data_IF_251689588501
#
_entry.id   IF_251689588501
#
_cell.length_a   1.000
_cell.length_b   1.000
_cell.length_c   1.000
_cell.angle_alpha   90.00
_cell.angle_beta   90.00
_cell.angle_gamma   90.00
#
_symmetry.space_group_name_H-M   'P 1'
#
loop_
_entity.id
_entity.type
_entity.pdbx_description
1 polymer ?
2 non-polymer ?
3 non-polymer ?
4 water ?
#
# COMPACT_ATOMS: atom_id res chain seq x y z
N UNK A 1 -27.01 14.27 -23.95
CA UNK A 1 -26.22 13.51 -22.98
C UNK A 1 -25.13 14.47 -22.58
N UNK A 2 -24.53 14.26 -21.43
CA UNK A 2 -23.49 15.17 -20.96
C UNK A 2 -22.36 14.43 -20.24
N UNK A 3 -21.20 15.07 -20.22
CA UNK A 3 -20.05 14.53 -19.51
C UNK A 3 -20.16 14.84 -18.01
N UNK A 4 -20.33 13.79 -17.20
CA UNK A 4 -20.46 13.98 -15.77
C UNK A 4 -19.10 13.98 -15.06
N UNK A 5 -18.17 13.22 -15.61
CA UNK A 5 -16.84 13.13 -15.02
C UNK A 5 -15.88 12.67 -16.11
N UNK A 6 -14.65 13.12 -16.03
CA UNK A 6 -13.66 12.74 -17.04
C UNK A 6 -12.28 12.88 -16.44
N UNK A 7 -11.43 11.89 -16.70
CA UNK A 7 -10.03 11.99 -16.32
C UNK A 7 -9.20 11.19 -17.33
N UNK A 8 -7.96 11.62 -17.54
CA UNK A 8 -7.14 10.89 -18.51
C UNK A 8 -5.68 11.12 -18.16
N UNK A 9 -4.81 10.24 -18.63
CA UNK A 9 -3.39 10.44 -18.34
C UNK A 9 -2.57 9.23 -18.73
N UNK A 10 -1.46 9.01 -18.03
CA UNK A 10 -0.54 7.92 -18.42
C UNK A 10 -0.39 6.97 -17.23
N UNK A 11 -0.52 5.68 -17.53
CA UNK A 11 -0.37 4.66 -16.49
C UNK A 11 0.89 3.81 -16.78
N UNK A 12 1.35 3.10 -15.75
CA UNK A 12 2.45 2.15 -15.90
C UNK A 12 3.74 2.75 -16.41
N UNK A 13 4.08 3.93 -15.92
CA UNK A 13 5.34 4.58 -16.28
C UNK A 13 6.43 4.12 -15.29
N UNK A 14 7.32 3.27 -15.75
CA UNK A 14 8.38 2.73 -14.89
C UNK A 14 9.52 3.75 -14.83
N UNK A 15 10.01 4.01 -13.62
CA UNK A 15 11.09 4.98 -13.46
C UNK A 15 12.11 4.42 -12.50
N UNK A 16 13.40 4.59 -12.84
CA UNK A 16 14.47 4.22 -11.94
C UNK A 16 15.33 5.49 -11.79
N UNK A 17 15.82 5.74 -10.58
CA UNK A 17 16.74 6.86 -10.35
C UNK A 17 17.86 6.35 -9.43
N UNK A 18 19.09 6.77 -9.73
CA UNK A 18 20.23 6.42 -8.89
C UNK A 18 20.82 7.72 -8.28
N UNK A 19 21.22 7.63 -7.03
CA UNK A 19 21.90 8.71 -6.35
C UNK A 19 23.32 8.20 -6.05
N UNK A 20 24.34 8.97 -6.44
CA UNK A 20 25.74 8.58 -6.23
C UNK A 20 26.43 9.57 -5.29
N UNK A 21 26.89 9.09 -4.14
CA UNK A 21 27.61 9.94 -3.20
C UNK A 21 29.07 9.98 -3.65
N UNK A 22 29.52 11.11 -4.20
CA UNK A 22 30.90 11.17 -4.69
C UNK A 22 31.90 10.97 -3.56
N UNK A 23 31.49 11.33 -2.34
CA UNK A 23 32.37 11.16 -1.18
C UNK A 23 32.65 9.68 -0.87
N UNK A 24 31.64 8.97 -0.38
CA UNK A 24 31.76 7.57 0.01
C UNK A 24 31.79 6.61 -1.17
N UNK A 25 31.32 7.06 -2.33
CA UNK A 25 31.24 6.17 -3.50
C UNK A 25 29.97 5.29 -3.40
N UNK A 26 29.21 5.46 -2.33
CA UNK A 26 28.00 4.67 -2.12
C UNK A 26 26.88 5.09 -3.08
N UNK A 27 26.18 4.11 -3.65
CA UNK A 27 25.12 4.42 -4.61
C UNK A 27 23.80 3.93 -4.03
N UNK A 28 22.69 4.63 -4.30
CA UNK A 28 21.39 4.21 -3.75
C UNK A 28 20.40 4.26 -4.92
N UNK A 29 19.62 3.20 -5.13
CA UNK A 29 18.66 3.21 -6.25
C UNK A 29 17.20 3.28 -5.76
N UNK A 30 16.35 3.81 -6.63
CA UNK A 30 14.91 3.93 -6.33
C UNK A 30 14.22 3.46 -7.59
N UNK A 31 13.21 2.57 -7.47
CA UNK A 31 12.50 2.19 -8.70
C UNK A 31 11.01 2.28 -8.38
N UNK A 32 10.21 2.85 -9.28
CA UNK A 32 8.78 2.99 -8.96
C UNK A 32 7.96 2.81 -10.22
N UNK A 33 6.65 2.70 -10.08
CA UNK A 33 5.75 2.68 -11.25
C UNK A 33 4.73 3.78 -10.97
N UNK A 34 4.57 4.69 -11.92
CA UNK A 34 3.80 5.91 -11.69
C UNK A 34 2.62 6.00 -12.63
N UNK A 35 1.52 6.50 -12.08
CA UNK A 35 0.33 6.77 -12.88
C UNK A 35 -0.13 8.20 -12.57
N UNK A 36 -0.41 8.99 -13.59
CA UNK A 36 -0.90 10.38 -13.38
C UNK A 36 -2.14 10.55 -14.24
N UNK A 37 -3.24 10.94 -13.60
CA UNK A 37 -4.48 11.24 -14.31
C UNK A 37 -4.86 12.69 -13.98
N UNK A 38 -5.28 13.41 -15.01
CA UNK A 38 -5.66 14.81 -14.87
C UNK A 38 -7.16 15.01 -15.03
N UNK A 39 -7.68 16.07 -14.40
CA UNK A 39 -9.08 16.50 -14.62
C UNK A 39 -9.07 18.02 -14.83
N UNK A 40 -10.07 18.53 -15.56
CA UNK A 40 -10.18 19.99 -15.72
C UNK A 40 -11.23 20.34 -16.76
N UNK A 41 -11.02 21.47 -17.41
CA UNK A 41 -11.94 21.90 -18.44
C UNK A 41 -11.55 21.21 -19.75
N UNK A 42 -11.85 19.91 -19.85
CA UNK A 42 -11.45 19.11 -21.00
C UNK A 42 -12.61 18.44 -21.71
N UNK A 43 -13.82 18.74 -21.29
CA UNK A 43 -15.01 18.09 -21.88
C UNK A 43 -15.07 18.17 -23.37
N UNK A 44 -14.60 19.28 -23.95
CA UNK A 44 -14.74 19.43 -25.40
C UNK A 44 -13.90 18.45 -26.20
N UNK A 45 -12.87 17.86 -25.58
CA UNK A 45 -12.09 16.85 -26.33
C UNK A 45 -12.99 15.63 -26.54
N UNK A 46 -13.93 15.39 -25.62
CA UNK A 46 -14.83 14.26 -25.75
C UNK A 46 -16.01 14.62 -26.65
N UNK A 47 -16.55 15.81 -26.47
CA UNK A 47 -17.80 16.17 -27.17
C UNK A 47 -17.68 16.81 -28.54
N UNK A 48 -16.60 17.54 -28.77
CA UNK A 48 -16.44 18.27 -30.03
C UNK A 48 -15.17 17.91 -30.78
N UNK A 49 -14.49 16.84 -30.36
CA UNK A 49 -13.22 16.48 -31.01
C UNK A 49 -12.21 17.63 -30.96
N UNK A 50 -12.23 18.38 -29.88
CA UNK A 50 -11.32 19.51 -29.72
C UNK A 50 -10.08 19.09 -28.95
N UNK A 51 -9.02 18.70 -29.68
CA UNK A 51 -7.79 18.28 -29.00
C UNK A 51 -6.96 19.39 -28.38
N UNK A 52 -7.38 20.65 -28.60
CA UNK A 52 -6.58 21.77 -28.10
C UNK A 52 -6.44 21.83 -26.60
N UNK A 53 -7.41 21.24 -25.91
CA UNK A 53 -7.40 21.20 -24.44
C UNK A 53 -6.62 20.00 -23.88
N UNK A 54 -6.11 19.15 -24.76
CA UNK A 54 -5.41 17.93 -24.28
C UNK A 54 -3.90 18.08 -24.15
N UNK A 55 -3.40 17.90 -22.94
CA UNK A 55 -1.97 17.78 -22.68
C UNK A 55 -1.74 16.28 -23.02
N UNK A 56 -1.04 15.99 -24.11
CA UNK A 56 -0.88 14.59 -24.59
C UNK A 56 -0.37 13.69 -23.48
N UNK A 57 -0.84 12.45 -23.42
CA UNK A 57 -0.36 11.52 -22.38
C UNK A 57 1.15 11.27 -22.55
N UNK A 58 1.66 11.32 -23.78
CA UNK A 58 3.11 11.21 -23.99
C UNK A 58 3.86 12.37 -23.29
N UNK A 59 3.28 13.59 -23.30
CA UNK A 59 3.90 14.73 -22.62
C UNK A 59 3.87 14.55 -21.09
N UNK A 60 2.82 13.90 -20.60
CA UNK A 60 2.72 13.65 -19.17
C UNK A 60 3.87 12.69 -18.85
N UNK A 61 4.05 11.69 -19.68
CA UNK A 61 5.20 10.75 -19.46
C UNK A 61 6.56 11.51 -19.40
N UNK A 62 6.79 12.40 -20.37
CA UNK A 62 8.03 13.19 -20.40
C UNK A 62 8.17 13.95 -19.10
N UNK A 63 7.07 14.55 -18.64
CA UNK A 63 7.06 15.37 -17.43
C UNK A 63 7.45 14.57 -16.20
N UNK A 64 7.01 13.31 -16.15
CA UNK A 64 7.37 12.50 -15.00
C UNK A 64 8.92 12.33 -14.97
N UNK A 65 9.53 11.98 -16.09
CA UNK A 65 10.99 11.81 -16.11
C UNK A 65 11.72 13.12 -15.75
N UNK A 66 11.27 14.22 -16.35
CA UNK A 66 11.88 15.54 -16.08
C UNK A 66 11.78 15.92 -14.59
N UNK A 67 10.61 15.73 -14.00
CA UNK A 67 10.43 15.99 -12.58
C UNK A 67 11.32 15.11 -11.68
N UNK A 68 11.44 13.83 -12.03
CA UNK A 68 12.31 12.94 -11.26
C UNK A 68 13.77 13.40 -11.40
N UNK A 69 14.13 13.92 -12.57
CA UNK A 69 15.55 14.35 -12.78
C UNK A 69 15.87 15.58 -11.87
N UNK A 70 14.90 16.48 -11.73
CA UNK A 70 15.13 17.73 -10.99
C UNK A 70 14.75 17.77 -9.51
N UNK A 71 14.15 16.70 -9.00
CA UNK A 71 13.69 16.67 -7.61
C UNK A 71 14.02 15.36 -6.95
N UNK A 72 14.02 15.33 -5.63
CA UNK A 72 14.22 14.06 -4.94
C UNK A 72 12.97 13.19 -5.24
N UNK A 73 13.15 11.87 -5.32
CA UNK A 73 12.00 10.98 -5.56
C UNK A 73 11.54 10.30 -4.29
N UNK A 74 12.17 10.66 -3.16
CA UNK A 74 11.79 10.10 -1.88
C UNK A 74 11.64 11.24 -0.86
N UNK A 75 10.76 11.12 0.12
CA UNK A 75 9.78 10.02 0.22
C UNK A 75 8.78 10.21 -0.93
N UNK A 76 8.09 9.14 -1.32
CA UNK A 76 7.14 9.21 -2.45
C UNK A 76 6.00 10.19 -2.21
N UNK A 77 5.63 10.42 -0.95
CA UNK A 77 4.59 11.44 -0.62
C UNK A 77 4.99 12.85 -1.13
N UNK A 78 6.26 13.18 -1.00
CA UNK A 78 6.75 14.48 -1.48
C UNK A 78 6.84 14.48 -3.00
N UNK A 79 7.43 13.43 -3.56
CA UNK A 79 7.58 13.40 -5.02
C UNK A 79 6.21 13.49 -5.71
N UNK A 80 5.24 12.75 -5.17
CA UNK A 80 3.86 12.75 -5.73
C UNK A 80 3.23 14.15 -5.65
N UNK A 81 3.46 14.81 -4.52
CA UNK A 81 2.92 16.17 -4.31
C UNK A 81 3.56 17.17 -5.28
N UNK A 82 4.88 17.06 -5.50
CA UNK A 82 5.53 17.95 -6.46
C UNK A 82 4.99 17.72 -7.87
N UNK A 83 4.90 16.45 -8.26
CA UNK A 83 4.40 16.11 -9.58
C UNK A 83 2.96 16.57 -9.82
N UNK A 84 2.10 16.40 -8.82
CA UNK A 84 0.70 16.78 -9.00
C UNK A 84 0.54 18.31 -9.04
N UNK A 85 1.29 18.98 -8.18
CA UNK A 85 1.26 20.45 -8.12
C UNK A 85 1.73 21.05 -9.45
N UNK A 86 2.74 20.42 -10.07
CA UNK A 86 3.23 20.89 -11.36
C UNK A 86 2.10 21.06 -12.36
N UNK A 87 1.28 20.02 -12.53
CA UNK A 87 0.23 20.09 -13.54
C UNK A 87 -0.81 21.18 -13.32
N UNK A 88 -1.26 21.36 -12.08
CA UNK A 88 -2.30 22.36 -11.82
C UNK A 88 -1.78 23.79 -11.90
N UNK A 89 -0.49 23.97 -11.62
CA UNK A 89 0.11 25.32 -11.73
C UNK A 89 0.47 25.64 -13.18
N UNK A 90 0.97 24.64 -13.90
CA UNK A 90 1.37 24.86 -15.27
C UNK A 90 0.24 25.14 -16.24
N UNK A 91 -0.85 24.38 -16.12
CA UNK A 91 -1.95 24.47 -17.07
C UNK A 91 -3.18 25.08 -16.44
N UNK A 92 -3.57 26.24 -16.97
CA UNK A 92 -4.69 26.95 -16.40
C UNK A 92 -6.00 26.16 -16.39
N UNK A 93 -6.23 25.33 -17.39
CA UNK A 93 -7.50 24.61 -17.49
C UNK A 93 -7.50 23.25 -16.78
N UNK A 94 -6.38 22.87 -16.20
CA UNK A 94 -6.30 21.59 -15.47
C UNK A 94 -6.47 21.95 -13.99
N UNK A 95 -7.49 21.38 -13.35
CA UNK A 95 -7.79 21.73 -11.96
C UNK A 95 -7.52 20.65 -10.94
N UNK A 96 -7.24 19.42 -11.38
CA UNK A 96 -6.91 18.36 -10.41
C UNK A 96 -5.91 17.39 -11.05
N UNK A 97 -5.01 16.86 -10.23
CA UNK A 97 -4.05 15.85 -10.69
C UNK A 97 -4.11 14.71 -9.69
N UNK A 98 -4.12 13.47 -10.18
CA UNK A 98 -4.21 12.31 -9.31
C UNK A 98 -2.98 11.48 -9.60
N UNK A 99 -2.12 11.32 -8.60
CA UNK A 99 -0.86 10.64 -8.84
C UNK A 99 -0.78 9.38 -7.98
N UNK A 100 -0.53 8.24 -8.60
CA UNK A 100 -0.40 7.01 -7.83
C UNK A 100 1.02 6.48 -8.08
N UNK A 101 1.72 6.15 -7.01
CA UNK A 101 3.11 5.68 -7.12
C UNK A 101 3.23 4.38 -6.35
N UNK A 102 3.85 3.38 -6.98
CA UNK A 102 4.17 2.12 -6.33
C UNK A 102 5.70 2.07 -6.27
N UNK A 103 6.25 1.93 -5.08
CA UNK A 103 7.70 1.80 -4.90
C UNK A 103 8.06 0.33 -4.77
N UNK A 104 9.03 -0.09 -5.56
CA UNK A 104 9.52 -1.48 -5.57
C UNK A 104 10.74 -1.58 -4.66
N UNK A 105 10.94 -2.73 -4.02
CA UNK A 105 12.08 -2.88 -3.13
C UNK A 105 13.39 -3.19 -3.84
N UNK A 106 14.43 -2.40 -3.55
CA UNK A 106 15.80 -2.73 -3.98
C UNK A 106 16.62 -2.54 -2.69
N UNK A 107 16.85 -3.64 -2.00
CA UNK A 107 17.51 -3.61 -0.67
C UNK A 107 19.01 -3.86 -0.82
N UNK A 108 19.81 -3.03 -0.16
CA UNK A 108 21.25 -3.14 -0.33
C UNK A 108 21.70 -4.54 0.12
N UNK A 109 22.55 -5.17 -0.70
CA UNK A 109 23.08 -6.49 -0.37
C UNK A 109 24.14 -6.39 0.75
N UNK A 110 24.19 -7.40 1.60
CA UNK A 110 25.27 -7.53 2.60
C UNK A 110 26.16 -8.64 2.09
N UNK A 111 27.40 -8.33 1.79
CA UNK A 111 28.36 -9.32 1.31
C UNK A 111 29.46 -9.45 2.39
N UNK A 112 29.66 -10.65 2.92
CA UNK A 112 30.70 -10.87 3.95
C UNK A 112 30.32 -10.09 5.22
N UNK A 113 29.02 -10.03 5.52
CA UNK A 113 28.53 -9.33 6.70
C UNK A 113 28.70 -7.82 6.63
N UNK A 114 28.52 -7.24 5.45
CA UNK A 114 28.66 -5.79 5.31
C UNK A 114 28.05 -5.19 4.05
N UNK A 115 27.42 -4.02 4.20
CA UNK A 115 26.70 -3.35 3.09
C UNK A 115 27.53 -3.09 1.83
N UNK A 116 27.06 -3.59 0.69
CA UNK A 116 27.75 -3.35 -0.55
C UNK A 116 27.37 -1.98 -1.10
N UNK A 117 28.35 -1.26 -1.67
CA UNK A 117 28.09 0.08 -2.17
C UNK A 117 27.14 0.25 -3.35
N UNK A 118 27.01 -0.78 -4.19
CA UNK A 118 26.18 -0.61 -5.40
C UNK A 118 25.47 -1.89 -5.89
N UNK A 119 25.18 -2.81 -4.99
CA UNK A 119 24.48 -4.07 -5.36
C UNK A 119 23.26 -4.25 -4.48
N UNK A 120 22.15 -4.68 -5.10
CA UNK A 120 20.86 -4.71 -4.44
C UNK A 120 20.10 -5.98 -4.78
N UNK A 121 19.15 -6.29 -3.91
CA UNK A 121 18.34 -7.48 -4.07
C UNK A 121 16.88 -7.13 -3.86
N UNK A 122 16.00 -7.74 -4.65
CA UNK A 122 14.58 -7.52 -4.42
C UNK A 122 14.16 -8.54 -3.35
N UNK A 123 14.00 -8.12 -2.08
CA UNK A 123 13.56 -9.02 -0.98
C UNK A 123 12.04 -8.93 -0.79
N UNK A 124 11.31 -9.75 -1.55
CA UNK A 124 9.88 -9.75 -1.47
C UNK A 124 9.32 -8.64 -2.29
N UNK A 125 8.11 -8.96 -2.64
CA UNK A 125 7.25 -8.26 -3.56
C UNK A 125 6.38 -7.25 -2.77
N UNK A 126 6.68 -7.06 -1.49
CA UNK A 126 5.91 -6.07 -0.71
C UNK A 126 6.15 -4.69 -1.36
N UNK A 127 5.13 -3.82 -1.37
CA UNK A 127 5.26 -2.48 -1.98
C UNK A 127 4.95 -1.42 -0.91
N UNK A 128 5.48 -0.22 -1.14
CA UNK A 128 5.09 0.96 -0.41
C UNK A 128 4.46 1.86 -1.48
N UNK A 129 3.23 2.33 -1.25
CA UNK A 129 2.51 3.10 -2.26
C UNK A 129 2.07 4.46 -1.72
N UNK A 130 1.69 5.34 -2.67
CA UNK A 130 1.03 6.57 -2.28
C UNK A 130 0.01 6.92 -3.32
N UNK A 131 -1.08 7.53 -2.88
CA UNK A 131 -2.07 8.11 -3.77
C UNK A 131 -2.12 9.61 -3.37
N UNK A 132 -1.85 10.52 -4.30
CA UNK A 132 -1.87 11.96 -3.98
C UNK A 132 -2.88 12.62 -4.88
N UNK A 133 -3.85 13.33 -4.31
CA UNK A 133 -4.83 14.04 -5.12
C UNK A 133 -4.56 15.53 -4.85
N UNK A 134 -4.20 16.26 -5.90
CA UNK A 134 -3.90 17.71 -5.80
C UNK A 134 -5.05 18.40 -6.52
N UNK A 135 -5.87 19.12 -5.76
CA UNK A 135 -7.05 19.74 -6.34
C UNK A 135 -6.98 21.28 -6.14
N UNK A 136 -7.03 22.03 -7.23
CA UNK A 136 -6.92 23.48 -7.16
C UNK A 136 -7.89 24.08 -6.14
N UNK A 137 -7.33 24.85 -5.21
CA UNK A 137 -8.13 25.52 -4.19
C UNK A 137 -8.53 24.62 -3.02
N UNK A 138 -8.19 23.33 -3.08
CA UNK A 138 -8.56 22.40 -2.01
C UNK A 138 -7.39 21.66 -1.37
N UNK A 139 -6.18 22.04 -1.74
CA UNK A 139 -4.98 21.51 -1.10
C UNK A 139 -4.53 20.16 -1.69
N UNK A 140 -3.91 19.35 -0.84
CA UNK A 140 -3.31 18.07 -1.21
C UNK A 140 -3.77 17.00 -0.25
N UNK A 141 -4.38 15.94 -0.78
CA UNK A 141 -4.85 14.81 0.04
C UNK A 141 -3.94 13.63 -0.28
N UNK A 142 -3.34 13.07 0.77
CA UNK A 142 -2.40 11.98 0.59
C UNK A 142 -2.84 10.73 1.37
N UNK A 143 -2.89 9.59 0.66
CA UNK A 143 -3.12 8.32 1.32
C UNK A 143 -1.87 7.49 1.09
N UNK A 144 -1.25 7.00 2.15
CA UNK A 144 -0.01 6.23 2.02
C UNK A 144 -0.37 4.77 2.34
N UNK A 145 0.35 3.81 1.78
CA UNK A 145 0.02 2.42 2.11
C UNK A 145 1.16 1.43 1.97
N UNK A 146 1.01 0.26 2.58
CA UNK A 146 1.92 -0.83 2.32
C UNK A 146 1.03 -1.99 1.88
N UNK A 147 1.52 -2.80 0.95
CA UNK A 147 0.69 -3.89 0.44
C UNK A 147 1.59 -5.04 0.02
N UNK A 148 1.03 -6.25 -0.08
CA UNK A 148 1.81 -7.41 -0.49
C UNK A 148 2.73 -7.92 0.61
N UNK A 149 2.36 -7.65 1.86
CA UNK A 149 3.13 -8.14 3.00
C UNK A 149 2.44 -9.44 3.44
N UNK A 150 3.06 -10.56 3.11
CA UNK A 150 2.46 -11.87 3.35
C UNK A 150 3.03 -12.57 4.58
N UNK A 151 2.16 -12.91 5.51
CA UNK A 151 2.61 -13.48 6.79
C UNK A 151 1.76 -14.70 7.16
N UNK A 152 2.26 -15.52 8.06
CA UNK A 152 1.52 -16.68 8.53
C UNK A 152 1.96 -16.94 9.98
N UNK A 153 1.00 -17.31 10.83
CA UNK A 153 1.35 -17.82 12.17
C UNK A 153 0.74 -19.21 12.31
N UNK A 154 1.48 -20.15 12.89
CA UNK A 154 1.05 -21.55 12.89
C UNK A 154 0.18 -21.96 14.08
N UNK A 155 0.03 -21.04 15.03
CA UNK A 155 -0.81 -21.31 16.19
C UNK A 155 -1.18 -19.94 16.81
N UNK A 156 -1.90 -19.94 17.93
CA UNK A 156 -2.30 -18.68 18.57
C UNK A 156 -3.27 -17.85 17.73
N UNK A 157 -4.22 -18.56 17.13
CA UNK A 157 -5.30 -17.92 16.40
C UNK A 157 -6.50 -18.84 16.69
N UNK A 158 -7.63 -18.24 17.03
CA UNK A 158 -8.85 -18.96 17.37
C UNK A 158 -10.00 -18.34 16.59
N UNK A 159 -11.07 -19.11 16.47
CA UNK A 159 -12.30 -18.61 15.89
C UNK A 159 -13.48 -19.43 16.38
N UNK A 160 -14.13 -18.94 17.44
CA UNK A 160 -15.29 -19.61 18.01
C UNK A 160 -16.30 -18.57 18.46
N UNK A 161 -17.53 -19.00 18.72
CA UNK A 161 -18.58 -18.10 19.18
C UNK A 161 -19.27 -17.29 18.10
N UNK A 162 -19.13 -17.69 16.83
CA UNK A 162 -19.80 -17.01 15.74
C UNK A 162 -21.25 -17.50 15.61
N UNK A 163 -22.07 -16.74 14.88
CA UNK A 163 -23.47 -17.12 14.64
C UNK A 163 -23.60 -18.50 14.00
N UNK A 164 -24.49 -19.33 14.54
CA UNK A 164 -24.76 -20.67 14.00
C UNK A 164 -26.22 -20.79 13.65
N UNK A 165 -26.52 -21.10 12.40
CA UNK A 165 -27.88 -21.30 11.92
C UNK A 165 -27.94 -22.43 10.88
N UNK A 166 -29.04 -22.52 10.14
CA UNK A 166 -29.18 -23.62 9.21
C UNK A 166 -28.23 -23.53 7.99
N UNK A 167 -27.48 -22.43 7.87
CA UNK A 167 -26.49 -22.31 6.75
C UNK A 167 -25.07 -22.61 7.20
N UNK A 168 -24.91 -22.94 8.48
CA UNK A 168 -23.60 -23.09 9.08
C UNK A 168 -23.10 -24.52 9.19
N UNK A 169 -21.87 -24.79 8.70
CA UNK A 169 -21.25 -26.10 8.87
C UNK A 169 -19.90 -25.97 9.54
N UNK A 170 -19.36 -24.76 9.58
CA UNK A 170 -18.01 -24.53 10.10
C UNK A 170 -17.92 -24.92 11.57
N UNK A 171 -16.88 -25.64 11.96
CA UNK A 171 -16.71 -26.02 13.37
C UNK A 171 -15.93 -24.93 14.10
N UNK A 172 -16.27 -24.71 15.36
CA UNK A 172 -15.52 -23.78 16.17
C UNK A 172 -14.11 -24.31 16.42
N UNK A 173 -13.14 -23.42 16.56
CA UNK A 173 -11.77 -23.84 16.80
C UNK A 173 -11.03 -22.94 17.80
N UNK A 174 -10.13 -23.56 18.55
CA UNK A 174 -9.32 -22.85 19.52
C UNK A 174 -7.86 -22.87 19.14
N UNK A 175 -7.53 -23.39 17.94
CA UNK A 175 -6.12 -23.39 17.53
C UNK A 175 -6.10 -23.60 15.99
N UNK A 176 -5.74 -22.55 15.25
CA UNK A 176 -5.71 -22.69 13.79
C UNK A 176 -4.55 -21.91 13.22
N UNK A 177 -4.29 -22.11 11.94
CA UNK A 177 -3.26 -21.33 11.25
C UNK A 177 -3.94 -20.05 10.79
N UNK A 178 -3.22 -18.93 10.84
CA UNK A 178 -3.77 -17.67 10.33
C UNK A 178 -2.73 -17.15 9.32
N UNK A 179 -3.18 -16.85 8.10
CA UNK A 179 -2.25 -16.34 7.10
C UNK A 179 -2.97 -15.27 6.27
N UNK A 180 -2.26 -14.21 5.92
CA UNK A 180 -2.94 -13.14 5.15
C UNK A 180 -1.93 -12.33 4.36
N UNK A 181 -2.42 -11.51 3.42
CA UNK A 181 -1.56 -10.57 2.71
C UNK A 181 -2.04 -9.20 3.18
N UNK A 182 -1.21 -8.45 3.89
CA UNK A 182 -1.67 -7.20 4.46
C UNK A 182 -1.69 -6.06 3.47
N UNK A 183 -2.81 -5.35 3.44
CA UNK A 183 -2.93 -4.11 2.70
C UNK A 183 -3.35 -3.09 3.79
N UNK A 184 -2.48 -2.12 4.11
CA UNK A 184 -2.81 -1.11 5.15
C UNK A 184 -2.63 0.29 4.54
N UNK A 185 -3.61 1.16 4.77
CA UNK A 185 -3.57 2.53 4.23
C UNK A 185 -3.82 3.54 5.36
N UNK A 186 -2.99 4.57 5.43
CA UNK A 186 -3.20 5.64 6.42
C UNK A 186 -3.40 6.93 5.64
N UNK A 187 -4.48 7.63 5.97
CA UNK A 187 -4.82 8.85 5.27
C UNK A 187 -4.39 10.05 6.13
N UNK A 188 -3.64 10.95 5.51
CA UNK A 188 -3.10 12.13 6.22
C UNK A 188 -4.17 13.23 6.28
N UNK A 189 -4.04 14.11 7.27
CA UNK A 189 -4.86 15.32 7.31
C UNK A 189 -4.57 16.08 6.00
N UNK A 190 -5.56 16.79 5.48
CA UNK A 190 -5.40 17.58 4.27
C UNK A 190 -4.28 18.61 4.46
N UNK A 191 -3.45 18.78 3.44
CA UNK A 191 -2.34 19.76 3.49
C UNK A 191 -2.71 20.95 2.61
N UNK A 192 -2.35 22.17 3.02
CA UNK A 192 -2.77 23.34 2.23
C UNK A 192 -2.03 23.45 0.91
N UNK A 193 -0.85 22.86 0.80
CA UNK A 193 -0.08 22.99 -0.43
C UNK A 193 1.31 22.42 -0.25
N UNK A 194 2.17 22.59 -1.25
CA UNK A 194 3.49 21.99 -1.20
C UNK A 194 4.28 22.44 0.02
N UNK A 195 4.19 23.72 0.36
CA UNK A 195 5.00 24.19 1.50
C UNK A 195 4.71 23.35 2.75
N UNK A 196 3.44 23.10 3.01
CA UNK A 196 3.05 22.33 4.18
C UNK A 196 3.53 20.86 4.09
N UNK A 197 3.45 20.28 2.91
CA UNK A 197 3.96 18.91 2.72
C UNK A 197 5.45 18.86 3.01
N UNK A 198 6.19 19.84 2.50
CA UNK A 198 7.63 19.89 2.75
C UNK A 198 7.95 20.01 4.23
N UNK A 199 7.11 20.70 4.98
CA UNK A 199 7.36 20.89 6.42
C UNK A 199 7.25 19.59 7.21
N UNK A 200 6.53 18.61 6.67
CA UNK A 200 6.36 17.34 7.40
C UNK A 200 7.14 16.16 6.83
N UNK A 201 8.05 16.45 5.91
CA UNK A 201 8.79 15.41 5.21
C UNK A 201 9.32 14.25 6.06
N UNK A 202 9.89 14.56 7.23
CA UNK A 202 10.46 13.51 8.07
C UNK A 202 9.43 12.54 8.62
N UNK A 203 8.18 12.98 8.74
CA UNK A 203 7.14 12.10 9.28
C UNK A 203 6.74 10.98 8.31
N UNK A 204 7.01 11.16 7.02
CA UNK A 204 6.51 10.16 6.06
C UNK A 204 7.17 8.79 6.23
N UNK A 205 8.50 8.77 6.17
CA UNK A 205 9.22 7.49 6.30
C UNK A 205 9.02 6.93 7.68
N UNK A 206 8.95 7.81 8.68
CA UNK A 206 8.80 7.37 10.05
C UNK A 206 7.48 6.69 10.29
N UNK A 207 6.43 7.22 9.67
CA UNK A 207 5.08 6.68 9.86
C UNK A 207 4.92 5.34 9.09
N UNK A 208 5.51 5.26 7.90
CA UNK A 208 5.51 3.99 7.16
C UNK A 208 6.21 2.91 8.02
N UNK A 209 7.36 3.26 8.61
CA UNK A 209 8.11 2.31 9.43
C UNK A 209 7.27 1.90 10.61
N UNK A 210 6.55 2.84 11.21
CA UNK A 210 5.73 2.52 12.37
C UNK A 210 4.54 1.62 12.00
N UNK A 211 3.91 1.93 10.89
CA UNK A 211 2.79 1.13 10.46
C UNK A 211 3.25 -0.32 10.24
N UNK A 212 4.39 -0.49 9.59
CA UNK A 212 4.90 -1.84 9.31
C UNK A 212 5.22 -2.56 10.61
N UNK A 213 5.92 -1.88 11.51
CA UNK A 213 6.32 -2.49 12.77
C UNK A 213 5.14 -2.91 13.64
N UNK A 214 4.14 -2.04 13.74
CA UNK A 214 2.94 -2.32 14.53
C UNK A 214 2.17 -3.49 13.93
N UNK A 215 2.11 -3.53 12.60
CA UNK A 215 1.40 -4.64 11.93
C UNK A 215 2.08 -5.96 12.28
N UNK A 216 3.39 -6.03 12.12
CA UNK A 216 4.12 -7.28 12.33
C UNK A 216 4.10 -7.76 13.79
N UNK A 217 4.37 -6.85 14.72
CA UNK A 217 4.36 -7.18 16.14
C UNK A 217 2.98 -7.59 16.64
N UNK A 218 1.94 -6.87 16.22
CA UNK A 218 0.59 -7.21 16.66
C UNK A 218 0.16 -8.57 16.11
N UNK A 219 0.48 -8.81 14.85
CA UNK A 219 0.09 -10.09 14.25
C UNK A 219 0.80 -11.21 15.02
N UNK A 220 2.09 -11.05 15.28
CA UNK A 220 2.85 -12.10 15.93
C UNK A 220 2.44 -12.32 17.37
N UNK A 221 2.13 -11.25 18.08
CA UNK A 221 1.86 -11.35 19.54
C UNK A 221 0.40 -11.50 19.97
N UNK A 222 -0.55 -11.05 19.16
CA UNK A 222 -1.95 -11.18 19.54
C UNK A 222 -2.45 -12.63 19.56
N UNK A 223 -3.08 -13.05 20.65
CA UNK A 223 -3.70 -14.39 20.65
C UNK A 223 -5.04 -14.14 20.02
N UNK A 224 -5.07 -14.22 18.70
CA UNK A 224 -6.18 -13.72 17.92
C UNK A 224 -7.54 -14.37 18.08
N UNK A 225 -8.53 -13.54 18.39
CA UNK A 225 -9.90 -14.01 18.57
C UNK A 225 -10.60 -14.06 17.20
N UNK A 226 -10.05 -13.33 16.22
CA UNK A 226 -10.60 -13.26 14.87
C UNK A 226 -9.73 -12.29 14.08
N UNK A 227 -9.85 -12.31 12.76
CA UNK A 227 -9.10 -11.34 11.96
C UNK A 227 -9.60 -9.94 12.34
N UNK A 228 -10.92 -9.82 12.52
CA UNK A 228 -11.55 -8.53 12.84
C UNK A 228 -10.89 -7.90 14.07
N UNK A 229 -10.74 -8.70 15.13
CA UNK A 229 -10.23 -8.19 16.40
C UNK A 229 -8.77 -7.79 16.32
N UNK A 230 -7.99 -8.59 15.61
CA UNK A 230 -6.56 -8.34 15.52
C UNK A 230 -6.27 -7.09 14.69
N UNK A 231 -7.01 -6.93 13.59
CA UNK A 231 -6.76 -5.78 12.75
C UNK A 231 -7.15 -4.45 13.41
N UNK A 232 -8.19 -4.49 14.23
CA UNK A 232 -8.60 -3.28 14.94
C UNK A 232 -7.49 -2.83 15.92
N UNK A 233 -6.85 -3.79 16.58
CA UNK A 233 -5.72 -3.49 17.48
C UNK A 233 -4.57 -2.82 16.73
N UNK A 234 -4.33 -3.24 15.49
CA UNK A 234 -3.24 -2.62 14.71
C UNK A 234 -3.57 -1.16 14.40
N UNK A 235 -4.78 -0.93 13.90
CA UNK A 235 -5.16 0.41 13.50
C UNK A 235 -5.17 1.37 14.70
N UNK A 236 -5.62 0.88 15.85
CA UNK A 236 -5.67 1.69 17.08
C UNK A 236 -4.29 2.23 17.41
N UNK A 237 -3.31 1.34 17.35
CA UNK A 237 -1.95 1.74 17.71
C UNK A 237 -1.36 2.76 16.75
N UNK A 238 -1.57 2.55 15.46
CA UNK A 238 -1.01 3.49 14.49
C UNK A 238 -1.57 4.90 14.71
N UNK A 239 -2.87 4.99 14.92
CA UNK A 239 -3.52 6.29 15.15
C UNK A 239 -2.99 6.98 16.41
N UNK A 240 -2.59 6.18 17.38
CA UNK A 240 -2.09 6.73 18.65
C UNK A 240 -0.68 7.28 18.49
N UNK A 241 0.05 6.75 17.52
CA UNK A 241 1.44 7.14 17.32
C UNK A 241 1.68 8.29 16.36
N UNK A 242 0.66 8.67 15.61
CA UNK A 242 0.86 9.74 14.65
C UNK A 242 -0.37 10.57 14.54
N UNK A 243 -0.32 11.76 15.12
CA UNK A 243 -1.46 12.67 15.17
C UNK A 243 -1.96 13.21 13.85
N UNK A 244 -1.05 13.31 12.88
CA UNK A 244 -1.41 13.87 11.58
C UNK A 244 -2.12 12.87 10.66
N UNK A 245 -2.37 11.66 11.16
CA UNK A 245 -3.21 10.67 10.44
C UNK A 245 -4.66 10.79 10.88
N UNK A 246 -5.58 10.83 9.92
CA UNK A 246 -6.99 10.89 10.24
C UNK A 246 -7.67 9.50 10.33
N UNK A 247 -7.32 8.60 9.41
CA UNK A 247 -7.95 7.28 9.42
C UNK A 247 -6.93 6.25 8.99
N UNK A 248 -7.18 5.01 9.40
CA UNK A 248 -6.32 3.87 9.01
C UNK A 248 -7.27 2.80 8.47
N UNK A 249 -6.97 2.26 7.29
CA UNK A 249 -7.85 1.24 6.71
C UNK A 249 -7.03 -0.03 6.51
N UNK A 250 -7.60 -1.19 6.84
CA UNK A 250 -6.91 -2.47 6.60
C UNK A 250 -7.84 -3.32 5.74
N UNK A 251 -7.26 -4.09 4.83
CA UNK A 251 -8.04 -5.01 4.02
C UNK A 251 -7.21 -6.29 4.05
N UNK A 252 -7.75 -7.34 4.68
CA UNK A 252 -7.00 -8.58 4.91
C UNK A 252 -7.77 -9.81 4.41
N UNK A 253 -7.19 -10.54 3.47
CA UNK A 253 -7.77 -11.84 3.08
C UNK A 253 -7.47 -12.88 4.17
N UNK A 254 -8.37 -13.85 4.36
CA UNK A 254 -8.10 -14.92 5.30
C UNK A 254 -7.75 -16.11 4.41
N UNK A 255 -6.46 -16.41 4.25
CA UNK A 255 -6.02 -17.48 3.32
C UNK A 255 -6.06 -18.81 4.07
N UNK A 256 -7.05 -19.61 3.74
CA UNK A 256 -7.31 -20.84 4.51
C UNK A 256 -6.33 -21.98 4.35
N UNK A 257 -6.00 -22.65 5.46
CA UNK A 257 -5.18 -23.88 5.39
C UNK A 257 -6.08 -24.96 6.04
N UNK A 258 -6.49 -25.96 5.27
CA UNK A 258 -7.45 -26.97 5.79
C UNK A 258 -6.76 -28.20 6.38
N UNK A 259 -7.34 -28.78 7.44
CA UNK A 259 -6.81 -30.05 7.97
C UNK A 259 -7.11 -31.14 6.96
N UNK A 260 -6.31 -32.20 6.94
CA UNK A 260 -6.59 -33.32 6.03
C UNK A 260 -6.81 -34.57 6.87
N UNK A 261 -8.01 -35.14 6.79
CA UNK A 261 -8.32 -36.36 7.57
C UNK A 261 -7.70 -37.55 6.85
N UNK A 262 -6.76 -38.22 7.50
CA UNK A 262 -6.07 -39.37 6.90
C UNK A 262 -6.47 -40.67 7.61
N UNK A 263 -7.49 -40.60 8.46
CA UNK A 263 -7.88 -41.76 9.26
C UNK A 263 -8.30 -42.98 8.42
N UNK A 264 -8.81 -42.72 7.23
CA UNK A 264 -9.22 -43.78 6.30
C UNK A 264 -8.02 -44.63 5.89
N UNK A 265 -6.82 -44.10 6.09
CA UNK A 265 -5.61 -44.84 5.74
C UNK A 265 -4.88 -45.36 6.96
N UNK A 266 -5.14 -46.63 7.30
CA UNK A 266 -4.44 -47.26 8.43
C UNK A 266 -4.63 -46.53 9.75
N UNK A 267 -5.77 -45.86 9.92
CA UNK A 267 -6.07 -45.10 11.13
C UNK A 267 -5.11 -43.93 11.42
N UNK A 268 -4.41 -43.44 10.39
CA UNK A 268 -3.46 -42.34 10.58
C UNK A 268 -4.14 -41.12 11.21
N UNK A 269 -3.51 -40.54 12.23
CA UNK A 269 -4.08 -39.41 12.95
C UNK A 269 -3.45 -38.08 12.52
N UNK A 270 -4.24 -37.24 11.88
CA UNK A 270 -3.74 -35.98 11.35
C UNK A 270 -4.71 -34.78 11.55
N UNK A 271 -5.64 -34.90 12.51
CA UNK A 271 -6.59 -33.82 12.78
C UNK A 271 -6.47 -33.33 14.24
N UNK A 272 -7.03 -32.17 14.52
CA UNK A 272 -6.94 -31.59 15.86
C UNK A 272 -5.53 -31.52 16.42
N UNK A 273 -5.33 -32.06 17.62
CA UNK A 273 -4.01 -31.99 18.22
C UNK A 273 -2.95 -32.75 17.45
N UNK A 274 -3.39 -33.67 16.59
CA UNK A 274 -2.43 -34.45 15.84
C UNK A 274 -2.18 -33.87 14.41
N UNK A 275 -2.80 -32.73 14.08
CA UNK A 275 -2.66 -32.13 12.73
C UNK A 275 -1.23 -31.67 12.44
N UNK A 276 -0.61 -32.24 11.39
CA UNK A 276 0.72 -31.85 11.01
C UNK A 276 0.75 -31.44 9.53
N UNK A 277 0.03 -32.16 8.69
CA UNK A 277 0.04 -31.86 7.24
C UNK A 277 -1.30 -31.21 6.88
N UNK A 278 -1.23 -30.05 6.22
CA UNK A 278 -2.41 -29.27 5.87
C UNK A 278 -2.42 -29.02 4.38
N UNK A 279 -3.59 -28.66 3.88
CA UNK A 279 -3.76 -28.33 2.45
C UNK A 279 -4.08 -26.83 2.35
N UNK A 280 -3.13 -26.03 1.84
CA UNK A 280 -3.40 -24.62 1.61
C UNK A 280 -4.47 -24.54 0.52
N UNK A 281 -5.44 -23.63 0.68
CA UNK A 281 -6.54 -23.48 -0.28
C UNK A 281 -6.26 -22.22 -1.09
N UNK A 282 -6.27 -22.33 -2.41
CA UNK A 282 -6.04 -21.15 -3.25
C UNK A 282 -7.28 -20.23 -3.28
N UNK A 283 -8.46 -20.81 -3.22
CA UNK A 283 -9.73 -20.06 -3.20
C UNK A 283 -10.78 -21.00 -2.64
N UNK A 284 -11.92 -20.49 -2.16
CA UNK A 284 -12.21 -19.06 -1.93
C UNK A 284 -11.41 -18.55 -0.72
N UNK A 285 -11.56 -17.29 -0.38
CA UNK A 285 -10.89 -16.73 0.81
C UNK A 285 -11.81 -15.73 1.51
N UNK A 286 -11.71 -15.65 2.82
CA UNK A 286 -12.43 -14.63 3.55
C UNK A 286 -11.78 -13.29 3.16
N UNK A 287 -12.53 -12.21 3.27
CA UNK A 287 -11.99 -10.88 3.00
C UNK A 287 -12.60 -9.99 4.07
N UNK A 288 -11.74 -9.39 4.88
CA UNK A 288 -12.18 -8.63 6.04
C UNK A 288 -11.59 -7.21 5.97
N UNK A 289 -12.44 -6.18 6.11
CA UNK A 289 -11.99 -4.81 5.94
C UNK A 289 -12.44 -3.97 7.15
N UNK A 290 -11.72 -2.91 7.41
CA UNK A 290 -12.23 -1.97 8.41
C UNK A 290 -11.50 -0.64 8.28
N UNK A 291 -12.23 0.45 8.54
CA UNK A 291 -11.65 1.79 8.54
C UNK A 291 -11.88 2.33 9.95
N UNK A 292 -10.80 2.70 10.60
CA UNK A 292 -10.85 3.19 11.99
C UNK A 292 -10.43 4.66 11.97
N UNK A 293 -11.18 5.49 12.67
CA UNK A 293 -10.88 6.92 12.73
C UNK A 293 -10.87 7.36 14.21
N UNK A 294 -10.82 8.66 14.42
CA UNK A 294 -10.73 9.20 15.78
C UNK A 294 -12.11 9.52 16.33
N UNK A 295 -12.31 9.21 17.61
CA UNK A 295 -13.59 9.51 18.26
C UNK A 295 -13.55 10.92 18.85
N UNK A 296 -13.97 11.86 18.00
X LIG B 1 -4.95 3.70 -12.73
X LIG B 1 -3.65 4.23 -12.18
X LIG B 1 -3.73 5.98 -12.05
X LIG C 1 -13.25 -14.07 10.73
X LIG C 1 -12.20 -14.92 11.00
X LIG C 1 -11.25 -14.53 11.64
X LIG C 1 -12.27 -16.24 10.53
X LIG C 1 -13.38 -16.57 9.89
X LIG C 1 -14.44 -15.76 9.61
X LIG C 1 -14.40 -14.35 10.04
X LIG C 1 -15.26 -13.52 9.83
X LIG C 1 -15.39 -16.44 8.96
X LIG C 1 -14.99 -17.77 8.77
X LIG C 1 -13.73 -17.94 9.32
X LIG C 1 -12.82 -19.19 9.37
X LIG C 1 -15.64 -18.62 8.23
#
# INVERSE_FOLDING_TARGET
SAVKAARYGKDNVRVYKVHKDEKTGVQTVYEMTVCVLLEGEIETSYTKADNSVIVATDSIKNTIYITAKQNPVTPPELFGSILGTHFIEKYNHIHAAHVNIVCHRWTRMDIDGKPHPHSFIRDSEEKRNVQVDVVEGKGIDIKSSLSGLTVLKSTNSQFWGFLRDEYTTLKETWDRILSTDVDATWQWKNFSGLQEVRSHVPKFDATWATAREVTLKTFAEDNSASVQATMYKMAEQILARQQLIETVEYSLPNKHYFEIDLSWHKGLQNTGKNAEVFAPQSDPNGLIKCTVGRSSLKSKL
CYS CA CB SG
MUA N1 C2 O2 N3 C4 C5 C6 O6 N7 C8 N9 C10 O8
#
